data_IF_652839657652
#
_entry.id   IF_652839657652
#
_cell.length_a   1.000
_cell.length_b   1.000
_cell.length_c   1.000
_cell.angle_alpha   90.00
_cell.angle_beta   90.00
_cell.angle_gamma   90.00
#
_symmetry.space_group_name_H-M   'P 1'
#
loop_
_entity.id
_entity.type
_entity.pdbx_description
1 polymer ?
#
# COMPACT_ATOMS: atom_id res chain seq x y z
N UNK A 1 -5.51 -11.82 1.98
CA UNK A 1 -5.30 -10.79 3.11
C UNK A 1 -5.75 -9.64 1.86
N UNK A 2 -6.36 -8.71 2.42
CA UNK A 2 -6.35 -7.21 2.70
C UNK A 2 -5.42 -6.11 3.05
N UNK A 3 -5.11 -5.69 2.01
CA UNK A 3 -3.51 -4.91 1.97
C UNK A 3 -3.57 -3.89 1.30
N UNK A 4 -3.43 -2.59 2.06
CA UNK A 4 -3.47 -1.17 1.39
C UNK A 4 -1.76 -1.00 1.70
N UNK A 5 -1.58 0.16 0.25
CA UNK A 5 -0.21 0.34 0.66
C UNK A 5 -0.27 2.25 0.52
N UNK A 6 0.36 2.64 1.33
CA UNK A 6 0.42 4.21 1.69
C UNK A 6 1.66 4.52 1.09
N UNK A 7 1.79 5.35 -0.27
CA UNK A 7 2.63 5.97 -1.30
C UNK A 7 2.84 4.36 -2.14
N UNK A 8 1.85 3.62 -2.95
CA UNK A 8 2.03 2.49 -3.48
C UNK A 8 2.73 2.92 -5.52
N UNK A 9 3.01 4.19 -5.62
CA UNK A 9 3.22 4.47 -6.96
C UNK A 9 5.02 4.67 -6.44
N UNK A 10 5.83 3.80 -5.68
CA UNK A 10 6.69 3.61 -5.25
C UNK A 10 7.64 2.86 -6.25
N UNK A 11 8.78 2.37 -6.97
CA UNK A 11 9.22 1.56 -7.19
C UNK A 11 9.63 0.13 -6.98
N UNK A 12 9.96 0.07 -5.97
CA UNK A 12 9.76 -1.28 -5.14
C UNK A 12 8.34 -1.35 -4.75
N UNK A 13 7.39 -0.33 -4.42
CA UNK A 13 6.30 -0.49 -3.82
C UNK A 13 5.33 -1.08 -4.72
N UNK A 14 5.23 -0.12 -6.25
CA UNK A 14 3.91 -0.91 -7.10
C UNK A 14 4.81 -2.60 -7.40
N UNK A 15 5.45 -2.94 -7.62
CA UNK A 15 6.17 -3.91 -7.73
C UNK A 15 5.46 -4.96 -6.89
N UNK A 16 5.83 -4.87 -5.39
CA UNK A 16 5.35 -6.05 -4.81
C UNK A 16 3.68 -5.73 -4.48
N UNK A 17 3.19 -4.65 -4.74
CA UNK A 17 1.80 -5.06 -4.68
C UNK A 17 1.40 -5.39 -6.29
N UNK A 18 1.95 -5.87 -7.28
CA UNK A 18 1.42 -6.43 -8.26
C UNK A 18 1.83 -8.33 -7.88
N UNK A 19 3.18 -7.82 -7.33
CA UNK A 19 2.82 -9.36 -7.11
C UNK A 19 2.23 -10.12 -6.42
N UNK A 20 2.00 -9.52 -5.14
CA UNK A 20 0.91 -9.61 -3.95
C UNK A 20 -0.52 -9.85 -4.41
N UNK A 21 -0.80 -9.11 -5.69
CA UNK A 21 -2.53 -9.36 -6.42
C UNK A 21 -2.30 -10.90 -7.13
N UNK A 22 -1.00 -10.81 -7.53
CA UNK A 22 -1.02 -12.07 -8.72
C UNK A 22 -0.43 -13.32 -7.52
N UNK A 23 -0.55 -13.17 -6.14
CA UNK A 23 -0.49 -14.14 -4.78
C UNK A 23 -2.23 -14.45 -4.56
N UNK A 24 -3.21 -13.68 -5.05
CA UNK A 24 -4.39 -13.53 -5.02
C UNK A 24 -4.94 -12.68 -3.68
N UNK A 25 -4.30 -11.61 -3.44
CA UNK A 25 -4.50 -10.67 -2.34
C UNK A 25 -5.32 -9.76 -3.00
N UNK A 26 -6.01 -9.36 -2.02
CA UNK A 26 -6.88 -8.13 -2.15
C UNK A 26 -6.22 -7.26 -2.29
N UNK A 27 -5.56 -5.95 -3.21
CA UNK A 27 -4.86 -5.11 -3.20
C UNK A 27 -5.37 -3.48 -3.03
N UNK A 28 -5.28 -2.26 -2.39
CA UNK A 28 -5.44 -1.01 -2.71
C UNK A 28 -4.46 -0.54 -2.32
N UNK A 29 -4.51 0.87 -2.47
CA UNK A 29 -3.10 1.77 -2.44
C UNK A 29 -3.87 3.17 -2.70
N UNK A 30 -2.75 4.01 -2.06
CA UNK A 30 -2.88 5.91 -2.33
C UNK A 30 -1.56 5.91 -2.68
N UNK A 31 -1.86 7.15 -3.36
CA UNK A 31 -0.42 8.07 -3.54
C UNK A 31 -0.22 9.34 -3.73
N UNK A 32 0.49 10.13 -3.94
CA UNK A 32 0.08 11.50 -3.85
C UNK A 32 0.52 11.87 -5.08
N UNK A 33 1.70 11.49 -5.71
CA UNK A 33 2.50 11.48 -7.04
C UNK A 33 2.79 10.02 -7.63
N UNK A 34 2.24 9.41 -8.60
CA UNK A 34 2.37 8.02 -9.47
C UNK A 34 3.36 8.72 -10.97
N UNK A 35 4.40 8.23 -11.26
CA UNK A 35 5.48 8.55 -12.34
C UNK A 35 5.30 6.99 -12.80
N UNK A 36 6.35 7.23 -14.26
CA UNK A 36 6.37 6.05 -14.79
C UNK A 36 7.61 5.71 -14.33
N UNK A 37 7.81 3.92 -14.77
CA UNK A 37 7.01 3.23 -15.10
C UNK A 37 5.51 2.64 -14.09
N UNK A 38 5.54 2.89 -13.17
CA UNK A 38 4.62 2.60 -11.76
C UNK A 38 3.42 3.05 -12.19
N UNK A 39 2.71 4.18 -12.94
CA UNK A 39 1.39 4.54 -13.14
C UNK A 39 0.79 3.41 -14.23
N UNK A 40 1.07 3.32 -15.71
CA UNK A 40 1.36 2.34 -16.51
C UNK A 40 0.99 1.17 -16.24
N UNK A 41 2.06 0.62 -15.27
CA UNK A 41 2.06 -1.26 -14.64
C UNK A 41 0.87 -1.32 -13.75
N UNK A 42 0.99 0.17 -12.95
CA UNK A 42 -0.49 -0.03 -12.22
C UNK A 42 -1.87 0.13 -12.68
N UNK A 43 -2.12 0.53 -13.46
CA UNK A 43 -2.83 1.10 -14.43
C UNK A 43 -4.26 -0.74 -15.29
N UNK A 44 -2.66 -1.15 -15.94
CA UNK A 44 -2.41 -2.55 -16.54
C UNK A 44 -3.56 -3.39 -15.71
N UNK A 45 -2.87 -3.28 -14.72
CA UNK A 45 -3.32 -4.39 -13.14
C UNK A 45 -4.31 -3.43 -12.25
N UNK A 46 -5.10 -2.68 -12.47
CA UNK A 46 -6.44 -2.04 -12.25
C UNK A 46 -6.19 -1.76 -10.79
N UNK A 47 -4.83 -1.40 -10.15
CA UNK A 47 -4.30 -0.76 -8.88
C UNK A 47 -4.11 0.31 -8.73
N UNK A 48 -3.67 1.29 -10.10
CA UNK A 48 -4.00 2.57 -9.97
C UNK A 48 -4.85 3.65 -8.87
N UNK A 49 -4.52 4.50 -8.42
CA UNK A 49 -5.89 5.07 -7.87
C UNK A 49 -6.53 5.88 -8.32
N UNK A 50 -8.23 5.85 -8.35
CA UNK A 50 -8.42 7.18 -8.80
C UNK A 50 -8.39 8.43 -9.12
N UNK A 51 -7.83 8.68 -8.05
CA UNK A 51 -7.41 10.00 -7.65
C UNK A 51 -6.32 9.59 -6.76
N UNK A 52 -5.15 11.09 -6.85
CA UNK A 52 -3.89 10.92 -6.10
C UNK A 52 -4.27 11.67 -4.33
N UNK A 53 -3.56 11.63 -3.28
CA UNK A 53 -3.93 11.84 -2.37
C UNK A 53 -3.95 10.68 -1.17
N UNK A 54 -4.38 11.46 0.17
CA UNK A 54 -4.58 10.30 1.08
C UNK A 54 -5.97 10.41 1.67
N UNK A 55 -6.28 8.75 1.95
CA UNK A 55 -7.85 8.67 2.39
C UNK A 55 -8.21 8.38 3.64
N UNK A 56 -8.34 8.92 4.65
CA UNK A 56 -8.17 7.78 5.59
C UNK A 56 -9.78 7.33 6.07
N UNK A 57 -10.57 7.61 5.25
CA UNK A 57 -11.88 6.59 5.08
C UNK A 57 -11.25 5.24 3.87
N UNK A 58 -10.16 4.78 3.51
CA UNK A 58 -9.99 4.09 3.01
C UNK A 58 -9.42 3.00 3.70
N UNK A 59 -9.27 3.22 5.17
CA UNK A 59 -8.37 2.59 6.34
C UNK A 59 -9.58 1.98 6.90
N UNK A 60 -10.14 1.03 6.74
CA UNK A 60 -11.08 0.24 7.63
C UNK A 60 -10.00 -0.80 8.36
N UNK A 61 -11.04 -1.16 9.37
CA UNK A 61 -10.98 -2.36 10.27
C UNK A 61 -10.74 -4.01 9.30
N UNK A 62 -11.26 -4.17 8.37
CA UNK A 62 -11.08 -5.56 7.71
C UNK A 62 -10.06 -5.60 7.01
N UNK A 63 -9.37 -4.54 7.03
CA UNK A 63 -7.59 -4.29 6.52
C UNK A 63 -6.74 -5.45 7.09
N UNK A 64 -6.25 -6.54 6.78
CA UNK A 64 -5.15 -7.38 7.24
C UNK A 64 -3.66 -6.81 7.80
N UNK A 65 -3.22 -5.72 6.68
CA UNK A 65 -1.86 -5.26 6.51
C UNK A 65 -1.97 -4.02 5.95
N UNK A 66 -1.51 -2.89 6.59
CA UNK A 66 -0.88 -1.70 5.80
C UNK A 66 0.41 -1.48 5.97
N UNK A 67 0.93 -1.46 3.82
CA UNK A 67 3.08 -1.09 3.90
C UNK A 67 2.92 0.06 3.46
N UNK A 68 3.57 0.77 4.58
CA UNK A 68 4.33 1.75 4.70
C UNK A 68 5.37 2.24 3.50
N UNK A 69 4.99 3.05 2.86
CA UNK A 69 6.27 3.13 1.71
C UNK A 69 7.01 4.47 2.32
N UNK A 70 7.98 4.84 1.72
CA UNK A 70 9.38 5.59 2.37
C UNK A 70 8.78 7.21 2.09
N UNK A 71 7.65 7.42 1.78
CA UNK A 71 7.44 8.77 1.00
C UNK A 71 6.10 9.02 2.23
N UNK A 72 5.73 7.83 2.46
CA UNK A 72 4.71 8.16 3.65
C UNK A 72 5.34 8.88 5.16
N UNK A 73 5.26 9.81 5.22
CA UNK A 73 5.46 11.09 6.82
C UNK A 73 4.46 10.35 7.93
N UNK A 74 5.19 10.73 9.18
CA UNK A 74 4.55 10.21 10.46
C UNK A 74 3.20 10.88 10.68
N UNK A 75 3.03 11.97 9.73
CA UNK A 75 1.84 12.88 9.77
C UNK A 75 0.64 12.37 8.59
N UNK A 76 0.43 11.22 8.06
CA UNK A 76 -0.08 10.57 7.27
C UNK A 76 -1.59 10.18 7.60
N UNK A 77 -2.26 10.65 6.96
CA UNK A 77 -3.75 10.44 8.28
C UNK A 77 -4.40 8.74 7.78
N UNK A 78 -3.68 8.46 6.32
CA UNK A 78 -4.22 6.59 6.48
C UNK A 78 -2.85 6.71 7.81
N UNK A 79 -1.96 6.64 8.18
CA UNK A 79 -0.94 5.91 8.60
C UNK A 79 -1.64 6.19 10.18
N UNK A 80 -1.92 7.45 10.36
CA UNK A 80 -2.67 8.15 11.65
C UNK A 80 -4.40 7.00 12.12
N UNK A 81 -4.76 6.80 11.06
CA UNK A 81 -5.66 6.21 11.22
C UNK A 81 -5.96 4.77 11.31
N UNK A 82 -4.81 4.01 10.61
CA UNK A 82 -4.09 2.79 10.84
C UNK A 82 -3.92 1.95 12.18
N UNK A 83 -3.07 3.37 13.02
CA UNK A 83 -3.15 3.28 13.83
C UNK A 83 -3.99 3.13 14.92
N UNK A 84 -4.97 4.03 14.58
CA UNK A 84 -6.15 4.18 15.88
C UNK A 84 -7.06 2.98 15.27
N UNK A 85 -6.96 2.31 14.61
CA UNK A 85 -7.75 1.50 14.26
C UNK A 85 -7.09 -0.36 14.72
N UNK A 86 -5.85 -0.05 15.15
CA UNK A 86 -5.10 -1.24 15.45
C UNK A 86 -4.95 -1.95 14.24
N UNK A 87 -4.74 -1.68 13.06
CA UNK A 87 -4.35 -2.64 11.90
C UNK A 87 -2.78 -2.79 11.63
N UNK A 88 -2.32 -3.73 11.79
CA UNK A 88 -1.33 -4.08 11.14
C UNK A 88 -0.45 -3.05 10.46
N UNK A 89 0.64 -2.54 10.58
CA UNK A 89 1.57 -1.79 9.61
C UNK A 89 2.59 -1.98 9.84
N UNK A 90 3.12 -2.68 8.51
CA UNK A 90 4.78 -2.85 8.01
C UNK A 90 5.13 -1.63 7.30
N UNK A 91 6.33 -1.39 7.43
CA UNK A 91 7.55 -1.09 6.24
C UNK A 91 7.92 -2.08 5.02
N UNK A 92 8.03 -1.70 3.92
CA UNK A 92 8.47 -2.52 2.98
C UNK A 92 9.77 -3.37 3.37
N UNK A 93 11.13 -2.98 3.95
CA UNK A 93 11.57 -4.23 4.40
C UNK A 93 10.94 -4.98 5.65
N UNK A 94 10.34 -4.63 6.84
CA UNK A 94 9.41 -5.76 7.94
C UNK A 94 8.66 -6.47 7.07
N UNK A 95 7.77 -6.40 6.03
CA UNK A 95 7.09 -6.99 5.19
C UNK A 95 7.91 -7.93 4.46
N UNK A 96 8.67 -7.67 3.80
CA UNK A 96 9.24 -9.20 3.14
C UNK A 96 10.59 -9.81 4.24
N UNK A 97 10.24 -9.23 5.51
CA UNK A 97 11.25 -10.14 6.13
C UNK A 97 9.99 -11.16 6.54
N UNK A 98 9.04 -10.81 7.52
CA UNK A 98 8.01 -11.50 7.84
C UNK A 98 7.49 -12.83 6.36
N UNK A 99 7.71 -11.89 5.54
CA UNK A 99 7.50 -13.42 3.84
C UNK A 99 8.27 -14.16 3.93
N UNK A 100 9.24 -13.97 4.50
CA UNK A 100 10.69 -15.02 4.26
C UNK A 100 10.49 -15.45 5.58
N UNK A 101 9.47 -15.39 6.28
CA UNK A 101 9.89 -16.94 8.05
C UNK A 101 9.29 -17.81 7.35
N UNK A 102 9.13 -18.09 6.24
CA UNK A 102 8.35 -19.48 5.52
C UNK A 102 8.87 -20.10 4.46
#
# INVERSE_FOLDING_TARGET
MRIHFIAIGGSAMHNLALALKQKGHHISGSDDMIYEPSRSRLQKQQLLPAEYGWYPEKITADLDVVILGMHAREDNPELLKAKELGVKVYSYPEFLFEQSKE
#
